data_IF_725137543875
#
_entry.id   IF_725137543875
#
_cell.length_a   1.000
_cell.length_b   1.000
_cell.length_c   1.000
_cell.angle_alpha   90.00
_cell.angle_beta   90.00
_cell.angle_gamma   90.00
#
_symmetry.space_group_name_H-M   'P 1'
#
loop_
_entity.id
_entity.type
_entity.pdbx_description
1 polymer ?
#
# COMPACT_ATOMS: atom_id res chain seq x y z
N UNK A 1 18.90 15.92 -32.77
CA UNK A 1 19.31 16.23 -31.41
C UNK A 1 18.86 15.72 -30.58
N UNK A 2 19.36 14.33 -30.02
CA UNK A 2 19.04 13.14 -29.08
C UNK A 2 18.47 12.38 -28.89
N UNK A 3 19.73 11.40 -30.16
CA UNK A 3 19.69 10.01 -30.02
C UNK A 3 20.79 9.01 -29.17
N UNK A 4 21.04 9.83 -27.48
CA UNK A 4 22.22 9.21 -27.15
C UNK A 4 21.63 9.33 -25.61
N UNK A 5 20.24 9.21 -25.33
CA UNK A 5 19.88 9.41 -23.67
C UNK A 5 19.41 8.38 -22.60
N UNK A 6 19.55 6.87 -23.84
CA UNK A 6 19.15 5.43 -23.58
C UNK A 6 20.08 4.64 -23.21
N UNK A 7 21.28 5.20 -23.09
CA UNK A 7 21.90 4.21 -22.43
C UNK A 7 22.85 3.88 -21.03
N UNK A 8 21.87 5.28 -20.45
CA UNK A 8 22.73 5.39 -18.82
C UNK A 8 21.23 5.71 -18.09
N UNK A 9 20.84 4.56 -17.19
CA UNK A 9 20.01 4.90 -16.12
C UNK A 9 20.37 6.28 -15.46
N UNK A 10 19.72 7.47 -14.74
CA UNK A 10 19.68 8.53 -14.16
C UNK A 10 19.94 8.09 -12.47
N UNK A 11 20.55 8.38 -11.98
CA UNK A 11 20.63 8.49 -10.40
C UNK A 11 19.22 8.70 -9.67
N UNK A 12 18.03 9.10 -10.24
CA UNK A 12 17.25 9.24 -9.76
C UNK A 12 16.26 7.55 -10.09
N UNK A 13 16.96 6.69 -10.90
CA UNK A 13 16.21 5.93 -11.39
C UNK A 13 16.90 4.97 -10.60
N UNK A 14 18.04 4.75 -10.76
CA UNK A 14 18.57 3.79 -9.75
C UNK A 14 18.53 4.03 -8.21
N UNK A 15 18.01 4.94 -7.88
CA UNK A 15 17.22 5.30 -6.48
C UNK A 15 16.05 4.82 -6.26
N UNK A 16 14.96 5.02 -7.09
CA UNK A 16 14.12 4.41 -7.53
C UNK A 16 13.77 3.23 -7.16
N UNK A 17 14.76 2.42 -8.28
CA UNK A 17 14.96 0.97 -8.13
C UNK A 17 15.76 -0.42 -6.93
N UNK A 18 16.08 0.67 -6.42
CA UNK A 18 16.80 0.06 -4.92
C UNK A 18 15.73 -0.01 -4.09
N UNK A 19 14.77 1.43 -3.97
CA UNK A 19 13.37 1.10 -3.23
C UNK A 19 12.69 0.67 -3.38
N UNK A 20 12.26 -0.23 -4.93
CA UNK A 20 11.73 -1.24 -5.47
C UNK A 20 11.85 -2.50 -4.87
N UNK A 21 13.16 -2.62 -4.67
CA UNK A 21 14.02 -3.80 -4.63
C UNK A 21 13.99 -4.49 -3.46
N UNK A 22 13.83 -2.75 -2.34
CA UNK A 22 14.12 -2.75 -1.13
C UNK A 22 15.46 -3.23 -0.37
N UNK A 23 16.04 -2.84 -1.88
CA UNK A 23 17.79 -2.74 -1.13
C UNK A 23 18.60 -1.64 -0.33
N UNK A 24 17.61 -0.56 -0.29
CA UNK A 24 17.53 1.06 0.45
C UNK A 24 16.26 1.29 0.97
N UNK A 25 15.96 2.01 2.51
CA UNK A 25 15.03 2.27 2.62
C UNK A 25 14.27 3.85 2.26
N UNK A 26 13.43 3.49 2.12
CA UNK A 26 12.93 5.15 1.35
C UNK A 26 13.27 6.20 2.19
N UNK A 27 13.23 7.31 2.08
CA UNK A 27 13.36 8.63 2.90
C UNK A 27 11.80 9.08 3.23
N UNK A 28 11.61 9.99 4.11
CA UNK A 28 10.39 10.70 4.44
C UNK A 28 9.25 10.94 3.26
N UNK A 29 10.35 11.66 2.34
CA UNK A 29 9.49 12.52 1.05
C UNK A 29 9.09 11.15 0.34
N UNK A 30 9.97 10.08 0.10
CA UNK A 30 9.57 8.70 -0.83
C UNK A 30 8.27 7.83 -0.42
N UNK A 31 8.35 7.91 1.36
CA UNK A 31 7.38 7.32 1.89
C UNK A 31 6.15 8.21 1.07
N UNK A 32 6.05 9.58 1.39
CA UNK A 32 4.62 10.36 1.21
C UNK A 32 4.18 10.22 -0.22
N UNK A 33 5.07 10.24 -0.75
CA UNK A 33 4.94 10.10 -2.48
C UNK A 33 4.29 8.50 -2.50
N UNK A 34 4.79 7.12 -1.88
CA UNK A 34 3.90 6.10 -1.90
C UNK A 34 2.78 6.08 -1.45
N UNK A 35 2.77 6.98 -0.03
CA UNK A 35 1.42 7.02 0.74
C UNK A 35 0.25 7.37 -0.52
N UNK A 36 0.57 8.71 -1.12
CA UNK A 36 -0.29 9.70 -1.68
C UNK A 36 -0.72 8.30 -3.12
N UNK A 37 0.05 7.68 -3.59
CA UNK A 37 -0.17 6.84 -5.18
C UNK A 37 -0.82 5.69 -4.35
N UNK A 38 -0.87 4.79 -2.84
CA UNK A 38 -1.27 4.22 -2.52
C UNK A 38 -3.06 4.95 -2.23
N UNK A 39 -3.38 5.65 -1.53
CA UNK A 39 -4.12 6.30 -1.23
C UNK A 39 -5.66 6.41 -2.49
N UNK A 40 -4.53 7.27 -3.73
CA UNK A 40 -5.20 7.12 -5.27
C UNK A 40 -5.80 5.87 -5.53
N UNK A 41 -5.06 4.90 -5.38
CA UNK A 41 -5.28 3.71 -5.68
C UNK A 41 -6.48 2.81 -5.42
N UNK A 42 -6.56 3.18 -3.83
CA UNK A 42 -7.92 2.65 -2.99
C UNK A 42 -8.64 3.46 -3.14
N UNK A 43 -8.70 4.50 -3.65
CA UNK A 43 -9.64 6.03 -4.10
C UNK A 43 -10.45 5.10 -5.33
N UNK A 44 -9.55 5.06 -6.33
CA UNK A 44 -10.13 3.98 -7.75
C UNK A 44 -10.93 2.63 -7.05
N UNK A 45 -10.43 1.98 -6.58
CA UNK A 45 -10.97 0.76 -5.75
C UNK A 45 -12.23 0.72 -4.98
N UNK A 46 -12.46 1.68 -4.24
CA UNK A 46 -13.51 1.84 -3.35
C UNK A 46 -14.89 2.52 -4.56
N UNK A 47 -14.46 3.05 -5.51
CA UNK A 47 -15.31 4.19 -6.52
C UNK A 47 -16.09 2.63 -7.69
N UNK A 48 -14.93 1.27 -7.39
CA UNK A 48 -15.61 0.79 -8.15
C UNK A 48 -15.76 -0.83 -7.19
N UNK A 49 -16.12 -0.23 -6.29
CA UNK A 49 -16.71 -2.11 -5.20
C UNK A 49 -15.49 -2.42 -5.32
N UNK A 50 -14.08 -2.39 -5.60
CA UNK A 50 -13.44 -3.76 -5.56
C UNK A 50 -12.71 -3.77 -4.18
N UNK A 51 -12.93 -4.57 -3.10
CA UNK A 51 -12.43 -5.14 -1.33
C UNK A 51 -11.01 -5.36 -1.93
N UNK A 52 -11.37 -7.19 -2.88
CA UNK A 52 -9.92 -7.65 -2.41
C UNK A 52 -9.34 -7.58 -4.12
N UNK A 53 -8.39 -6.49 -4.39
CA UNK A 53 -7.88 -6.59 -5.42
C UNK A 53 -6.83 -7.69 -6.04
N UNK A 54 -6.73 -8.34 -5.04
CA UNK A 54 -5.96 -9.58 -4.50
C UNK A 54 -6.55 -10.23 -5.27
N UNK A 55 -7.53 -10.73 -5.22
CA UNK A 55 -8.65 -11.58 -5.85
C UNK A 55 -9.13 -11.52 -6.86
N UNK A 56 -9.94 -9.96 -7.41
CA UNK A 56 -10.15 -9.49 -8.32
C UNK A 56 -9.03 -8.62 -8.81
N UNK A 57 -7.97 -9.47 -9.51
CA UNK A 57 -7.23 -8.68 -9.98
C UNK A 57 -7.53 -8.30 -11.40
N UNK A 58 -8.10 -8.97 -12.20
CA UNK A 58 -8.44 -8.61 -13.83
C UNK A 58 -9.09 -7.50 -13.86
N UNK A 59 -10.25 -6.90 -13.21
CA UNK A 59 -11.11 -6.06 -12.45
C UNK A 59 -10.46 -4.78 -12.24
N UNK A 60 -9.61 -4.97 -11.39
CA UNK A 60 -8.91 -4.10 -10.66
C UNK A 60 -7.91 -3.11 -11.83
N UNK A 61 -7.46 -4.28 -12.26
CA UNK A 61 -6.39 -4.05 -13.10
C UNK A 61 -7.01 -2.85 -14.85
N UNK A 62 -8.46 -3.51 -14.89
CA UNK A 62 -8.95 -3.05 -15.80
C UNK A 62 -9.53 -1.48 -15.47
N UNK A 63 -10.00 -1.65 -14.00
CA UNK A 63 -10.81 -0.22 -13.45
C UNK A 63 -9.84 0.72 -13.53
N UNK A 64 -8.88 0.15 -12.72
CA UNK A 64 -7.43 0.94 -11.96
C UNK A 64 -6.14 0.64 -12.31
N UNK A 65 -5.59 0.34 -13.95
CA UNK A 65 -4.29 0.57 -14.36
C UNK A 65 -3.86 1.74 -13.84
N UNK A 66 -3.61 2.97 -13.99
CA UNK A 66 -3.00 3.49 -13.80
C UNK A 66 -2.80 4.41 -12.42
N UNK A 67 -3.58 4.38 -11.24
CA UNK A 67 -3.30 4.64 -10.24
C UNK A 67 -2.07 2.80 -9.40
N UNK A 68 -2.89 1.58 -10.21
CA UNK A 68 -1.86 0.91 -9.79
C UNK A 68 -0.33 1.26 -10.28
N UNK A 69 -0.58 1.36 -11.59
CA UNK A 69 1.19 1.72 -12.21
C UNK A 69 1.53 2.64 -11.20
N UNK A 70 1.22 3.48 -10.89
CA UNK A 70 1.61 4.63 -9.85
C UNK A 70 2.51 4.09 -8.90
N UNK A 71 1.48 3.42 -8.30
CA UNK A 71 1.63 2.93 -6.47
C UNK A 71 2.63 1.72 -6.41
N UNK A 72 2.52 1.28 -7.83
CA UNK A 72 3.81 -0.10 -7.96
C UNK A 72 5.16 0.77 -8.10
N UNK A 73 4.97 1.99 -9.41
CA UNK A 73 6.56 2.69 -9.40
C UNK A 73 6.79 3.94 -8.06
N UNK A 74 5.69 3.99 -7.34
CA UNK A 74 6.69 5.22 -6.62
C UNK A 74 6.75 4.21 -4.97
N UNK A 75 6.33 3.14 -4.80
CA UNK A 75 6.78 2.29 -3.21
C UNK A 75 7.84 1.34 -3.75
N UNK A 76 8.09 0.82 -2.55
CA UNK A 76 8.47 -0.94 -2.64
C UNK A 76 7.56 -1.73 -2.75
N UNK A 77 8.47 -2.78 -3.32
CA UNK A 77 7.13 -3.74 -3.92
C UNK A 77 6.85 -4.70 -2.78
N UNK A 78 7.68 -4.72 -1.70
CA UNK A 78 7.25 -5.38 -0.74
C UNK A 78 6.01 -4.36 0.48
N UNK A 79 6.29 -2.99 0.25
CA UNK A 79 4.95 -2.28 0.62
C UNK A 79 3.74 -2.29 -0.24
N UNK A 80 3.83 -2.37 -1.76
CA UNK A 80 2.63 -2.39 -2.04
C UNK A 80 1.71 -4.11 -1.95
N UNK A 81 2.50 -5.08 -1.80
CA UNK A 81 1.92 -6.61 -1.68
C UNK A 81 1.71 -6.29 -0.21
N UNK A 82 2.27 -5.89 1.08
CA UNK A 82 1.96 -5.47 2.35
C UNK A 82 0.19 -5.51 2.38
N UNK A 83 -0.04 -3.45 1.79
CA UNK A 83 -0.91 -2.41 1.64
C UNK A 83 -2.39 -3.51 0.94
N UNK A 84 -1.96 -4.06 0.29
CA UNK A 84 -2.78 -4.56 -0.55
C UNK A 84 -3.54 -5.83 -0.10
N UNK A 85 -2.87 -6.84 1.03
CA UNK A 85 -2.88 -7.70 2.02
C UNK A 85 -3.66 -6.82 3.33
N UNK A 86 -3.21 -5.56 3.75
CA UNK A 86 -3.52 -5.32 5.14
C UNK A 86 -4.51 -4.57 4.73
N UNK A 87 -5.44 -3.81 3.46
CA UNK A 87 -6.62 -3.69 3.19
C UNK A 87 -7.92 -4.43 3.86
N UNK A 88 -7.76 -5.42 2.95
CA UNK A 88 -8.69 -6.15 3.12
C UNK A 88 -8.64 -6.79 4.91
N UNK A 89 -7.32 -6.88 5.35
CA UNK A 89 -7.58 -7.64 6.73
C UNK A 89 -8.16 -6.33 7.25
N UNK A 90 -7.94 -5.17 7.21
CA UNK A 90 -8.66 -4.00 7.79
C UNK A 90 -9.89 -3.94 7.86
N UNK A 91 -10.44 -3.96 6.75
CA UNK A 91 -11.92 -3.85 6.30
C UNK A 91 -12.64 -5.01 6.89
N UNK A 92 -12.22 -6.52 7.06
CA UNK A 92 -12.52 -7.88 7.18
C UNK A 92 -12.71 -7.46 9.04
N UNK A 93 -11.60 -6.59 9.54
CA UNK A 93 -11.55 -6.27 10.80
C UNK A 93 -12.86 -5.38 11.48
N UNK A 94 -12.26 -4.36 11.05
CA UNK A 94 -13.78 -2.96 11.41
C UNK A 94 -15.18 -3.92 11.22
N UNK A 95 -15.79 -4.16 9.89
CA UNK A 95 -16.79 -5.59 9.78
C UNK A 95 -17.03 -6.03 10.67
N UNK A 96 -16.25 -6.85 11.78
CA UNK A 96 -16.41 -7.97 12.84
C UNK A 96 -16.39 -7.03 13.79
N UNK A 97 -15.57 -6.09 13.98
CA UNK A 97 -15.83 -5.12 15.33
C UNK A 97 -17.23 -4.72 15.38
N UNK A 98 -17.77 -4.09 14.36
CA UNK A 98 -19.13 -3.31 14.20
C UNK A 98 -20.13 -4.43 14.25
N UNK A 99 -19.98 -5.85 13.99
CA UNK A 99 -21.11 -6.97 13.93
C UNK A 99 -20.59 -7.12 15.73
N UNK A 100 -19.62 -7.24 16.27
CA UNK A 100 -19.55 -7.49 17.97
C UNK A 100 -20.31 -6.22 19.36
N UNK A 101 -20.01 -5.43 18.09
CA UNK A 101 -20.33 -4.06 19.58
C UNK A 101 -22.04 -4.17 18.98
N UNK A 102 -22.56 -4.55 17.92
CA UNK A 102 -23.76 -4.67 17.56
C UNK A 102 -24.53 -5.60 18.55
N UNK A 103 -23.88 -6.90 18.65
CA UNK A 103 -24.37 -7.90 19.75
C UNK A 103 -23.83 -7.72 20.99
N UNK A 104 -23.47 -6.06 21.01
CA UNK A 104 -23.31 -6.09 23.04
C UNK A 104 -22.00 -6.07 23.43
N UNK A 105 -20.91 -6.71 22.59
CA UNK A 105 -19.57 -6.73 23.02
C UNK A 105 -18.86 -5.28 23.33
N UNK A 106 -18.15 -5.53 24.75
CA UNK A 106 -17.47 -4.82 25.52
C UNK A 106 -16.06 -5.06 24.53
N UNK A 107 -15.81 -3.60 24.58
CA UNK A 107 -13.97 -3.72 23.88
C UNK A 107 -13.19 -3.58 25.23
N UNK A 108 -12.43 -4.55 25.14
CA UNK A 108 -11.24 -4.54 25.97
C UNK A 108 -9.95 -3.61 26.05
N UNK A 109 -9.56 -3.06 26.35
CA UNK A 109 -8.44 -2.27 26.35
C UNK A 109 -7.25 -3.35 26.68
N UNK A 110 -6.77 -3.90 26.29
CA UNK A 110 -5.07 -4.39 26.51
C UNK A 110 -4.67 -3.60 27.08
N UNK A 111 -4.22 -3.21 28.56
CA UNK A 111 -2.36 -2.33 28.84
C UNK A 111 -1.52 -3.56 28.80
N UNK A 112 -0.56 -3.05 28.00
CA UNK A 112 0.41 -3.52 27.50
C UNK A 112 1.49 -2.70 28.61
N UNK A 113 1.71 -3.19 30.02
CA UNK A 113 2.62 -2.69 30.29
C UNK A 113 3.94 -3.33 29.88
N UNK A 114 4.83 -2.47 29.44
CA UNK A 114 5.68 -3.00 28.51
C UNK A 114 7.60 -2.63 29.47
N UNK A 115 7.28 -1.75 30.62
CA UNK A 115 8.15 -1.61 31.57
C UNK A 115 9.16 -2.63 32.46
N UNK A 116 8.95 -3.63 32.20
CA UNK A 116 9.66 -4.88 32.54
C UNK A 116 10.16 -5.86 31.55
N UNK A 117 11.69 -5.17 31.09
CA UNK A 117 12.74 -5.90 30.56
C UNK A 117 13.81 -4.82 30.68
N UNK A 118 14.47 -5.02 31.72
CA UNK A 118 15.67 -4.49 31.89
C UNK A 118 16.72 -5.26 31.60
#
# INVERSE_FOLDING_TARGET
MGLLSTLFPSESDKRATEIRTGAVAPSRAERQKCWEARDGYFACLDAHGIVDALKEDAEAARACAAESAEFEKDCAAQWVTYFKKWRVQDIQKKARLKELEAQGANRMDVQTDFTQRR
#
